data_IF_411803476280
#
_entry.id   IF_411803476280
#
_cell.length_a   1.000
_cell.length_b   1.000
_cell.length_c   1.000
_cell.angle_alpha   90.00
_cell.angle_beta   90.00
_cell.angle_gamma   90.00
#
_symmetry.space_group_name_H-M   'P 1'
#
loop_
_entity.id
_entity.type
_entity.pdbx_description
1 polymer ?
#
# COMPACT_ATOMS: atom_id res chain seq x y z
N UNK A 1 19.19 -1.58 -28.88
CA UNK A 1 19.27 -2.78 -29.00
C UNK A 1 17.96 -2.60 -28.40
N UNK A 2 16.99 -4.05 -28.74
CA UNK A 2 15.57 -4.37 -28.44
C UNK A 2 15.01 -4.37 -27.27
N UNK A 3 14.75 -3.33 -26.81
CA UNK A 3 14.34 -3.33 -24.87
C UNK A 3 13.33 -4.83 -25.01
N UNK A 4 14.25 -5.36 -24.17
CA UNK A 4 13.28 -6.95 -23.47
C UNK A 4 12.02 -6.58 -23.47
N UNK A 5 10.76 -6.97 -23.58
CA UNK A 5 9.73 -6.19 -23.15
C UNK A 5 9.45 -7.06 -21.03
N UNK A 6 9.02 -5.79 -20.62
CA UNK A 6 8.90 -6.20 -19.25
C UNK A 6 7.38 -7.23 -18.91
N UNK A 7 7.88 -7.96 -17.96
CA UNK A 7 6.66 -9.04 -17.91
C UNK A 7 6.91 -8.78 -16.00
N UNK A 8 5.29 -8.85 -15.69
CA UNK A 8 5.09 -8.49 -14.36
C UNK A 8 4.12 -9.46 -13.76
N UNK A 9 4.31 -10.24 -12.54
CA UNK A 9 3.27 -11.10 -12.09
C UNK A 9 2.99 -10.19 -11.08
N UNK A 10 1.41 -9.94 -10.90
CA UNK A 10 0.49 -9.41 -10.08
C UNK A 10 -0.03 -10.57 -9.48
N UNK A 11 0.55 -10.58 -7.84
CA UNK A 11 -0.61 -11.58 -6.56
C UNK A 11 -1.41 -10.66 -6.37
N UNK A 12 -2.42 -11.52 -6.68
CA UNK A 12 -3.91 -10.50 -6.09
C UNK A 12 -4.49 -9.68 -7.22
N UNK A 13 -4.13 -9.69 -8.53
CA UNK A 13 -4.30 -8.58 -9.29
C UNK A 13 -6.19 -8.67 -9.70
N UNK A 14 -7.06 -9.64 -9.34
CA UNK A 14 -8.27 -9.23 -9.38
C UNK A 14 -8.79 -8.34 -8.14
N UNK A 15 -8.03 -8.03 -7.21
CA UNK A 15 -8.12 -7.06 -5.85
C UNK A 15 -8.19 -5.43 -6.63
N UNK A 16 -8.45 -4.75 -5.50
CA UNK A 16 -8.96 -3.46 -5.14
C UNK A 16 -7.67 -2.36 -5.92
N UNK A 17 -6.21 -2.84 -5.18
CA UNK A 17 -4.90 -2.43 -5.60
C UNK A 17 -4.85 -3.13 -7.09
N UNK A 18 -4.40 -4.49 -6.63
CA UNK A 18 -4.15 -5.47 -7.76
C UNK A 18 -4.81 -5.19 -9.34
N UNK A 19 -5.92 -5.01 -9.23
CA UNK A 19 -6.32 -4.58 -10.61
C UNK A 19 -6.05 -3.13 -11.04
N UNK A 20 -5.78 -2.18 -10.13
CA UNK A 20 -5.19 -0.47 -10.50
C UNK A 20 -3.62 -0.87 -11.10
N UNK A 21 -3.21 -2.25 -10.50
CA UNK A 21 -1.78 -2.36 -11.03
C UNK A 21 -2.10 -2.77 -12.06
N UNK A 22 -2.55 -3.38 -12.54
CA UNK A 22 -2.55 -4.55 -13.88
C UNK A 22 -2.98 -3.71 -14.85
N UNK A 23 -3.81 -2.65 -14.78
CA UNK A 23 -4.14 -1.88 -15.47
C UNK A 23 -3.21 -0.78 -15.80
N UNK A 24 -2.50 -0.38 -14.77
CA UNK A 24 -1.19 0.91 -15.13
C UNK A 24 -0.09 0.37 -15.54
N UNK A 25 0.13 -0.98 -15.37
CA UNK A 25 0.96 -1.97 -15.73
C UNK A 25 0.87 -1.87 -17.74
N UNK A 26 -0.44 -2.41 -17.74
CA UNK A 26 -0.38 -2.60 -19.76
C UNK A 26 -0.62 -1.20 -19.96
N UNK A 27 -1.21 -0.37 -19.30
CA UNK A 27 -0.64 1.21 -20.10
C UNK A 27 0.78 1.29 -20.26
N UNK A 28 1.62 1.25 -19.29
CA UNK A 28 3.07 1.43 -19.79
C UNK A 28 3.33 -0.07 -20.40
N UNK A 29 2.84 -0.48 -21.51
CA UNK A 29 3.39 -1.35 -22.50
C UNK A 29 4.12 -2.67 -21.56
N UNK A 30 3.65 -3.30 -20.40
CA UNK A 30 4.13 -3.99 -19.86
C UNK A 30 3.26 -5.65 -20.41
N UNK A 31 3.99 -6.52 -20.30
CA UNK A 31 3.20 -7.95 -19.86
C UNK A 31 2.76 -8.27 -18.60
N UNK A 32 1.29 -8.27 -18.47
CA UNK A 32 0.64 -8.86 -17.32
C UNK A 32 0.54 -10.15 -16.87
N UNK A 33 0.95 -10.84 -16.32
CA UNK A 33 0.09 -12.40 -15.94
C UNK A 33 -0.26 -11.97 -14.08
N UNK A 34 -1.55 -12.59 -14.29
CA UNK A 34 -1.62 -11.96 -12.64
C UNK A 34 -2.36 -13.76 -12.09
N UNK A 35 -2.12 -13.79 -10.72
CA UNK A 35 -2.40 -14.84 -9.83
C UNK A 35 -3.86 -14.30 -9.03
N UNK A 36 -4.75 -15.16 -8.46
CA UNK A 36 -5.39 -15.35 -7.54
C UNK A 36 -6.34 -16.63 -7.61
N UNK A 37 -6.95 -16.77 -5.87
CA UNK A 37 -6.90 -18.09 -5.77
C UNK A 37 -8.41 -18.71 -7.12
N UNK A 38 -8.93 -17.65 -7.30
CA UNK A 38 -10.16 -17.90 -9.03
C UNK A 38 -9.80 -17.87 -10.01
N UNK A 39 -8.60 -17.27 -10.34
CA UNK A 39 -8.12 -17.32 -11.64
C UNK A 39 -8.91 -16.17 -12.55
N UNK A 40 -10.08 -15.26 -11.85
CA UNK A 40 -10.93 -15.03 -12.72
C UNK A 40 -10.78 -13.20 -13.02
N UNK A 41 -10.70 -12.56 -14.31
CA UNK A 41 -10.54 -11.32 -14.45
C UNK A 41 -11.24 -10.75 -13.32
N UNK A 42 -10.51 -8.98 -13.10
CA UNK A 42 -11.81 -8.50 -12.46
C UNK A 42 -12.18 -8.28 -13.21
N UNK A 43 -13.76 -7.76 -12.76
CA UNK A 43 -15.10 -7.28 -12.43
C UNK A 43 -15.41 -6.52 -11.95
N UNK A 44 -15.57 -4.90 -12.57
CA UNK A 44 -16.32 -3.45 -11.15
C UNK A 44 -17.70 -4.41 -10.50
N UNK A 45 -17.60 -3.69 -9.39
CA UNK A 45 -18.68 -3.96 -8.67
C UNK A 45 -20.23 -3.58 -9.16
N UNK A 46 -20.26 -3.42 -10.46
CA UNK A 46 -21.77 -3.73 -11.05
C UNK A 46 -21.39 -4.81 -12.24
N UNK A 47 -20.47 -5.58 -11.67
CA UNK A 47 -20.66 -7.32 -12.69
C UNK A 47 -19.57 -6.72 -14.08
N UNK A 48 -19.23 -5.87 -14.72
CA UNK A 48 -18.97 -5.76 -15.83
C UNK A 48 -17.27 -5.81 -15.79
N UNK A 49 -17.03 -6.14 -16.86
CA UNK A 49 -15.43 -6.78 -17.42
C UNK A 49 -15.16 -5.70 -18.26
N UNK A 50 -13.93 -4.49 -17.57
CA UNK A 50 -13.14 -3.75 -18.22
C UNK A 50 -12.73 -4.42 -20.03
N UNK A 51 -12.16 -3.74 -21.01
CA UNK A 51 -11.83 -4.12 -21.80
C UNK A 51 -10.36 -4.07 -21.59
N UNK A 52 -10.06 -3.59 -21.05
CA UNK A 52 -7.89 -4.23 -20.47
C UNK A 52 -8.22 -5.60 -20.03
N UNK A 53 -8.96 -5.85 -19.27
CA UNK A 53 -8.80 -7.28 -18.50
C UNK A 53 -8.72 -8.72 -19.37
N UNK A 54 -8.93 -8.29 -20.69
CA UNK A 54 -8.68 -9.44 -21.91
C UNK A 54 -7.16 -8.74 -21.91
N UNK A 55 -6.30 -8.44 -21.86
CA UNK A 55 -5.20 -8.30 -22.03
C UNK A 55 -4.07 -9.08 -20.54
N UNK A 56 -4.70 -9.59 -19.72
CA UNK A 56 -4.33 -9.41 -18.57
C UNK A 56 -4.22 -11.33 -18.60
N UNK A 57 -2.84 -12.26 -18.50
CA UNK A 57 -3.04 -13.29 -18.63
C UNK A 57 -3.62 -13.91 -16.89
N UNK A 58 -4.71 -13.99 -16.99
CA UNK A 58 -5.23 -14.59 -15.46
C UNK A 58 -4.94 -16.07 -15.37
N UNK A 59 -4.37 -16.18 -13.93
CA UNK A 59 -4.24 -18.05 -13.98
C UNK A 59 -4.61 -18.22 -12.51
N UNK A 60 -5.22 -18.94 -12.07
CA UNK A 60 -5.18 -19.50 -10.74
C UNK A 60 -4.27 -20.51 -10.13
N UNK A 61 -4.44 -19.25 -8.89
CA UNK A 61 -2.91 -19.67 -8.14
C UNK A 61 -2.81 -19.10 -6.59
N UNK A 62 -2.47 -19.96 -5.84
CA UNK A 62 -2.36 -19.75 -4.38
C UNK A 62 -0.87 -19.29 -3.60
N UNK A 63 -0.70 -17.94 -3.13
CA UNK A 63 0.26 -17.62 -2.64
C UNK A 63 1.01 -18.02 -1.99
N UNK A 64 0.41 -18.78 -0.80
CA UNK A 64 1.12 -19.68 0.08
C UNK A 64 1.68 -21.09 -0.36
N UNK A 65 1.04 -21.69 -1.65
CA UNK A 65 1.20 -22.82 -2.50
C UNK A 65 2.42 -22.34 -3.97
N UNK A 66 3.82 -21.62 -4.04
CA UNK A 66 3.85 -21.46 -4.68
C UNK A 66 4.34 -22.41 -6.18
N UNK A 67 3.59 -24.13 -5.88
CA UNK A 67 3.79 -24.63 -6.78
C UNK A 67 2.72 -24.70 -8.08
N UNK A 68 1.75 -23.83 -7.59
CA UNK A 68 0.47 -23.63 -7.88
C UNK A 68 1.01 -22.45 -9.12
N UNK A 69 1.78 -21.30 -8.66
CA UNK A 69 2.64 -20.67 -9.94
C UNK A 69 4.02 -20.54 -9.94
N UNK A 70 4.77 -21.19 -9.38
CA UNK A 70 6.14 -21.11 -9.90
C UNK A 70 6.71 -20.97 -11.05
N UNK A 71 6.16 -21.86 -12.17
CA UNK A 71 6.50 -21.81 -13.47
C UNK A 71 6.20 -20.50 -14.28
N UNK A 72 5.64 -19.70 -13.72
CA UNK A 72 5.34 -18.12 -13.92
C UNK A 72 7.17 -17.38 -13.51
N UNK A 73 7.72 -17.50 -12.95
CA UNK A 73 8.46 -16.66 -12.07
C UNK A 73 9.96 -16.76 -12.78
N UNK A 74 10.01 -17.66 -13.57
CA UNK A 74 11.67 -17.63 -14.70
C UNK A 74 10.74 -16.63 -15.62
N UNK A 75 10.17 -16.66 -16.37
CA UNK A 75 10.06 -15.44 -17.43
C UNK A 75 9.42 -14.08 -16.52
N UNK A 76 9.26 -14.16 -15.34
CA UNK A 76 8.79 -12.65 -15.26
C UNK A 76 9.78 -12.02 -14.48
N UNK A 77 10.11 -10.58 -14.74
CA UNK A 77 10.81 -9.62 -14.67
C UNK A 77 10.78 -8.81 -13.43
N UNK A 78 9.68 -8.70 -12.74
CA UNK A 78 9.21 -8.21 -11.68
C UNK A 78 8.09 -8.87 -11.00
N UNK A 79 7.59 -8.99 -9.49
CA UNK A 79 6.83 -9.67 -9.19
C UNK A 79 5.74 -8.52 -8.01
N UNK A 80 4.89 -8.22 -8.14
CA UNK A 80 3.90 -7.59 -7.17
C UNK A 80 3.00 -8.08 -6.64
N UNK A 81 3.20 -7.68 -4.85
CA UNK A 81 2.68 -8.86 -4.00
C UNK A 81 1.55 -7.86 -3.61
N UNK A 82 0.34 -7.71 -3.73
CA UNK A 82 -0.91 -6.95 -3.39
C UNK A 82 -1.84 -7.45 -2.95
N UNK A 83 -1.34 -8.82 -1.95
CA UNK A 83 -2.42 -9.23 -1.09
C UNK A 83 -2.62 -8.82 0.37
N UNK A 84 -3.93 -8.40 1.28
CA UNK A 84 -4.00 -7.85 2.12
C UNK A 84 -5.27 -7.46 2.51
N UNK A 85 -5.89 -8.18 3.42
CA UNK A 85 -7.39 -8.01 4.06
C UNK A 85 -6.85 -6.89 5.35
N UNK A 86 -8.11 -6.17 5.63
CA UNK A 86 -7.88 -4.94 6.51
C UNK A 86 -8.84 -5.00 7.07
N UNK A 87 -10.00 -6.45 7.36
CA UNK A 87 -10.67 -6.47 8.32
C UNK A 87 -11.25 -8.39 8.09
N UNK A 88 -10.97 -9.25 8.36
CA UNK A 88 -11.60 -10.27 8.11
C UNK A 88 -13.47 -10.62 8.22
N UNK A 89 -13.81 -9.22 9.09
CA UNK A 89 -15.67 -9.27 8.81
C UNK A 89 -16.06 -9.25 8.17
N UNK A 90 -17.14 -10.81 7.70
CA UNK A 90 -18.12 -10.51 7.18
C UNK A 90 -18.95 -9.59 7.29
N UNK A 91 -18.96 -8.60 8.48
CA UNK A 91 -20.09 -7.56 8.92
C UNK A 91 -19.43 -6.73 7.80
N UNK A 92 -18.03 -5.90 7.79
CA UNK A 92 -17.96 -4.90 6.66
C UNK A 92 -17.75 -4.89 5.75
N UNK A 93 -17.54 -6.23 5.21
CA UNK A 93 -17.91 -6.51 3.74
C UNK A 93 -19.50 -6.71 3.47
N UNK A 94 -20.80 -7.12 4.16
CA UNK A 94 -21.73 -7.04 4.67
C UNK A 94 -22.48 -5.12 4.13
N UNK A 95 -21.82 -4.57 5.10
CA UNK A 95 -22.24 -3.16 5.47
C UNK A 95 -21.62 -1.97 4.15
N UNK A 96 -20.85 -2.82 3.38
CA UNK A 96 -20.45 -2.08 2.06
C UNK A 96 -21.28 -2.90 0.83
N UNK A 97 -22.01 -4.03 1.07
CA UNK A 97 -22.69 -4.59 -0.04
C UNK A 97 -24.24 -4.13 0.11
N UNK A 98 -24.84 -3.40 1.63
CA UNK A 98 -25.54 -2.68 1.92
C UNK A 98 -26.24 -1.17 1.92
N UNK A 99 -24.81 -0.76 1.04
CA UNK A 99 -25.14 0.72 1.02
C UNK A 99 -25.37 1.75 2.44
N UNK A 100 -25.52 0.68 3.48
CA UNK A 100 -25.97 1.19 5.09
C UNK A 100 -25.31 2.27 5.53
N UNK A 101 -25.35 3.47 4.95
CA UNK A 101 -24.37 4.58 5.45
C UNK A 101 -24.78 4.90 7.00
N UNK A 102 -25.64 5.35 7.35
CA UNK A 102 -26.25 5.74 8.75
C UNK A 102 -26.15 4.41 9.89
N UNK A 103 -25.52 3.33 9.39
CA UNK A 103 -24.97 2.46 9.98
C UNK A 103 -23.38 2.18 10.27
N UNK A 104 -22.40 2.69 9.71
CA UNK A 104 -21.49 2.83 9.13
C UNK A 104 -21.05 3.83 9.44
N UNK A 105 -21.85 5.06 10.05
CA UNK A 105 -21.60 6.33 10.65
C UNK A 105 -21.83 5.91 12.10
N UNK A 106 -23.45 5.31 12.89
CA UNK A 106 -23.46 4.88 13.55
C UNK A 106 -22.48 3.81 14.92
N UNK A 107 -21.63 3.11 13.90
CA UNK A 107 -20.64 2.65 14.80
C UNK A 107 -19.42 3.51 14.14
N UNK A 108 -18.95 3.85 13.59
CA UNK A 108 -18.00 4.96 13.71
C UNK A 108 -18.05 6.05 14.88
N UNK A 109 -19.53 6.60 15.28
CA UNK A 109 -19.92 7.42 16.50
C UNK A 109 -19.49 6.46 17.54
N UNK A 110 -20.62 5.23 17.75
CA UNK A 110 -20.55 4.62 19.10
C UNK A 110 -18.84 4.40 19.50
N UNK A 111 -17.98 3.95 18.35
CA UNK A 111 -16.46 3.73 18.75
C UNK A 111 -16.01 4.79 18.90
N UNK A 112 -16.31 6.20 18.66
CA UNK A 112 -15.49 7.67 19.18
C UNK A 112 -15.79 7.74 20.66
N UNK A 113 -17.45 7.30 20.74
CA UNK A 113 -18.35 7.72 22.02
C UNK A 113 -17.82 6.71 23.07
N UNK A 114 -17.12 5.79 22.76
CA UNK A 114 -16.60 4.55 23.48
C UNK A 114 -14.94 5.19 24.25
N UNK A 115 -14.44 6.72 23.61
CA UNK A 115 -13.29 6.74 24.06
C UNK A 115 -13.03 6.71 25.55
N UNK A 116 -13.68 5.54 26.36
CA UNK A 116 -12.87 5.60 28.09
C UNK A 116 -12.28 4.83 27.69
N UNK A 117 -11.52 5.02 28.64
CA UNK A 117 -10.11 4.26 28.82
C UNK A 117 -10.37 3.56 29.42
N UNK A 118 -11.18 3.10 30.04
CA UNK A 118 -11.40 2.01 31.27
C UNK A 118 -12.23 0.65 30.80
N UNK A 119 -13.39 0.86 29.45
CA UNK A 119 -14.07 -0.05 29.34
C UNK A 119 -13.94 -1.06 28.34
N UNK A 120 -12.26 -1.33 27.36
CA UNK A 120 -12.19 -2.44 26.96
C UNK A 120 -11.94 -3.47 27.87
N UNK A 121 -13.19 -4.62 27.50
CA UNK A 121 -13.06 -5.84 27.62
C UNK A 121 -12.27 -6.48 26.42
N UNK A 122 -10.86 -7.08 27.24
CA UNK A 122 -9.80 -8.11 26.70
C UNK A 122 -10.55 -8.45 25.44
N UNK A 123 -11.76 -9.65 25.59
CA UNK A 123 -12.04 -10.57 25.44
C UNK A 123 -13.11 -10.85 24.17
N UNK A 124 -13.18 -9.23 23.58
CA UNK A 124 -13.98 -9.73 22.18
C UNK A 124 -13.29 -9.69 21.32
N UNK A 125 -12.11 -9.90 21.09
CA UNK A 125 -11.02 -10.16 19.67
C UNK A 125 -11.73 -11.44 19.27
N UNK A 126 -12.53 -11.95 18.66
CA UNK A 126 -12.49 -13.23 18.19
C UNK A 126 -12.35 -12.76 16.39
N UNK A 127 -11.20 -12.93 16.69
CA UNK A 127 -10.41 -13.18 15.32
C UNK A 127 -9.61 -13.81 14.83
N UNK A 128 -10.40 -15.08 14.16
CA UNK A 128 -9.12 -16.28 14.12
C UNK A 128 -8.09 -15.76 14.50
N UNK A 129 -7.21 -16.87 15.35
CA UNK A 129 -5.81 -17.12 14.89
C UNK A 129 -5.49 -17.61 13.68
N UNK A 130 -4.10 -16.56 13.27
CA UNK A 130 -3.38 -16.95 11.88
C UNK A 130 -4.19 -16.05 10.89
N UNK A 131 -5.36 -15.67 10.63
CA UNK A 131 -5.91 -15.22 9.59
C UNK A 131 -5.19 -13.52 8.83
N UNK A 132 -4.55 -12.92 9.91
CA UNK A 132 -3.96 -11.59 9.35
C UNK A 132 -2.45 -12.05 8.95
N UNK A 133 -1.90 -13.43 9.65
CA UNK A 133 -0.17 -13.72 9.36
C UNK A 133 0.41 -14.19 8.36
N UNK A 134 -1.31 -15.35 7.99
CA UNK A 134 -1.41 -16.65 6.84
C UNK A 134 -1.31 -15.54 5.49
N UNK A 135 -2.54 -14.49 5.46
CA UNK A 135 -2.55 -13.84 4.41
C UNK A 135 -1.70 -12.23 3.89
N UNK A 136 -1.37 -11.55 4.99
CA UNK A 136 -0.87 -10.94 5.26
C UNK A 136 1.39 -10.81 5.04
N UNK A 137 1.28 -11.95 5.83
CA UNK A 137 2.53 -11.82 6.08
C UNK A 137 3.70 -13.44 5.38
N UNK A 138 2.98 -14.46 5.89
CA UNK A 138 3.09 -15.21 5.39
C UNK A 138 3.60 -16.08 3.96
N UNK A 139 1.90 -15.42 2.99
CA UNK A 139 1.70 -15.44 1.93
C UNK A 139 2.99 -14.69 1.26
N UNK A 140 3.17 -13.74 1.40
CA UNK A 140 4.40 -12.68 1.08
C UNK A 140 5.48 -12.95 0.78
N UNK A 141 5.98 -14.08 2.09
CA UNK A 141 6.82 -14.38 2.06
C UNK A 141 7.59 -15.73 1.35
N UNK A 142 5.91 -16.79 1.19
CA UNK A 142 5.89 -17.53 -0.06
C UNK A 142 6.27 -17.14 -1.32
N UNK A 143 5.68 -16.06 -1.58
CA UNK A 143 6.24 -15.55 -2.81
C UNK A 143 7.32 -14.78 -3.23
N UNK A 144 7.55 -14.35 -2.09
CA UNK A 144 9.28 -13.82 -1.86
C UNK A 144 10.47 -14.72 -2.03
N UNK A 145 10.55 -15.81 -1.26
CA UNK A 145 11.18 -17.20 -0.76
C UNK A 145 11.20 -18.17 -2.28
N UNK A 146 10.29 -18.56 -3.31
CA UNK A 146 9.90 -18.63 -4.64
C UNK A 146 10.83 -18.32 -5.89
N UNK A 147 10.35 -16.35 -5.58
CA UNK A 147 10.90 -15.94 -6.46
C UNK A 147 12.48 -15.53 -6.40
N UNK A 148 13.18 -15.36 -5.06
CA UNK A 148 14.54 -15.46 -4.55
C UNK A 148 15.40 -16.63 -5.16
N UNK A 149 14.71 -18.03 -4.88
CA UNK A 149 14.70 -19.26 -5.61
C UNK A 149 14.61 -19.55 -6.72
N UNK A 150 13.85 -18.74 -7.91
CA UNK A 150 14.35 -19.01 -8.90
C UNK A 150 15.08 -18.22 -9.76
N UNK A 151 15.90 -18.87 -10.93
CA UNK A 151 16.41 -18.31 -11.51
C UNK A 151 15.80 -17.48 -12.74
N UNK A 152 16.67 -16.46 -13.51
CA UNK A 152 15.79 -15.55 -14.72
C UNK A 152 15.93 -16.11 -15.89
N UNK A 153 14.85 -16.85 -16.48
CA UNK A 153 15.09 -17.02 -17.94
C UNK A 153 15.43 -15.76 -18.99
N UNK A 154 15.08 -14.68 -18.69
CA UNK A 154 15.44 -13.28 -19.17
C UNK A 154 16.52 -12.73 -18.54
N UNK A 155 17.70 -12.15 -19.74
CA UNK A 155 18.75 -11.71 -19.00
C UNK A 155 18.46 -10.02 -18.84
N UNK A 156 18.91 -9.49 -17.75
CA UNK A 156 18.54 -8.81 -16.84
C UNK A 156 19.51 -7.66 -16.65
N UNK A 157 19.45 -6.14 -17.19
CA UNK A 157 20.40 -5.40 -16.76
C UNK A 157 20.28 -5.32 -15.38
N UNK A 158 19.57 -5.29 -14.52
CA UNK A 158 19.12 -4.64 -13.16
C UNK A 158 18.43 -5.40 -12.39
N UNK A 159 18.61 -5.34 -10.99
CA UNK A 159 18.37 -6.63 -9.58
C UNK A 159 16.69 -6.44 -10.21
N UNK A 160 16.04 -7.85 -10.38
CA UNK A 160 14.65 -8.00 -10.04
C UNK A 160 13.95 -7.24 -8.90
N UNK A 161 12.65 -6.52 -9.41
CA UNK A 161 12.13 -6.01 -8.10
C UNK A 161 10.98 -6.86 -7.76
N UNK A 162 10.91 -7.35 -6.30
CA UNK A 162 9.96 -7.42 -5.75
C UNK A 162 9.20 -6.26 -4.44
N UNK A 163 8.11 -6.32 -5.34
CA UNK A 163 7.34 -4.96 -4.90
C UNK A 163 6.57 -5.58 -3.97
N UNK A 164 6.14 -5.24 -2.44
CA UNK A 164 5.68 -5.73 -1.77
C UNK A 164 4.48 -4.19 -0.75
N UNK A 165 3.00 -4.51 -1.12
CA UNK A 165 1.83 -3.62 -0.40
C UNK A 165 2.00 -3.40 0.34
N UNK A 166 2.53 -2.72 1.67
CA UNK A 166 2.24 -2.78 2.83
C UNK A 166 1.41 -1.35 3.17
N UNK A 167 1.13 -0.53 4.23
CA UNK A 167 0.46 0.14 5.07
C UNK A 167 1.27 1.25 5.58
N UNK A 168 0.53 2.36 5.66
CA UNK A 168 0.95 2.95 6.87
C UNK A 168 0.15 2.95 7.76
N UNK A 169 0.59 3.49 9.35
CA UNK A 169 0.06 3.73 9.92
C UNK A 169 -0.79 4.43 10.43
N UNK A 170 -2.20 5.03 10.20
CA UNK A 170 -2.76 6.15 9.77
C UNK A 170 -4.29 5.99 10.36
N UNK A 171 -4.87 4.84 11.22
CA UNK A 171 -6.12 5.11 11.46
C UNK A 171 -6.38 4.01 12.94
N UNK A 172 -5.06 3.68 14.06
CA UNK A 172 -5.45 3.13 14.78
C UNK A 172 -6.36 4.58 15.83
N UNK A 173 -7.82 3.72 16.69
CA UNK A 173 -7.76 2.17 16.83
C UNK A 173 -8.44 1.35 15.65
N UNK A 174 -8.94 2.66 14.92
CA UNK A 174 -10.17 1.30 13.52
C UNK A 174 -9.47 0.10 12.96
N UNK A 175 -8.29 0.16 12.46
CA UNK A 175 -7.03 -0.60 11.80
C UNK A 175 -6.73 -1.28 13.46
N UNK A 176 -6.72 -2.84 12.85
CA UNK A 176 -6.07 -3.59 14.57
C UNK A 176 -4.56 -3.64 13.93
N UNK A 177 -3.79 -3.29 15.57
CA UNK A 177 -2.05 -3.40 15.80
C UNK A 177 -1.31 -4.65 14.14
N UNK A 178 -2.41 -5.71 14.46
CA UNK A 178 -1.65 -6.79 14.10
C UNK A 178 -1.64 -6.74 12.86
N UNK A 179 -2.44 -6.08 12.21
CA UNK A 179 -2.92 -5.80 10.71
C UNK A 179 -1.52 -4.71 10.16
N UNK A 180 -0.98 -4.12 10.76
CA UNK A 180 0.11 -2.90 10.85
C UNK A 180 1.24 -4.03 11.25
N UNK A 181 1.48 -4.74 11.94
CA UNK A 181 2.53 -5.28 12.12
C UNK A 181 3.04 -6.72 11.60
N UNK A 182 1.84 -7.54 10.85
CA UNK A 182 1.65 -8.45 10.25
C UNK A 182 2.47 -7.92 9.16
N UNK A 183 2.22 -6.37 8.59
CA UNK A 183 2.50 -6.13 6.96
C UNK A 183 4.32 -5.38 7.60
N UNK A 184 4.46 -4.80 8.21
CA UNK A 184 6.06 -4.66 8.88
C UNK A 184 6.59 -5.82 9.32
N UNK A 185 6.53 -7.03 10.21
CA UNK A 185 7.06 -8.51 9.75
C UNK A 185 7.27 -8.55 8.41
N UNK A 186 6.51 -8.94 7.61
CA UNK A 186 6.89 -9.19 6.66
C UNK A 186 7.76 -8.57 5.24
N UNK A 187 7.50 -7.03 5.75
CA UNK A 187 8.69 -6.16 5.00
C UNK A 187 10.48 -6.42 5.62
N UNK A 188 10.55 -6.70 7.05
CA UNK A 188 11.66 -7.01 7.61
C UNK A 188 12.23 -8.55 7.06
N UNK A 189 11.64 -9.43 6.66
CA UNK A 189 11.57 -10.85 6.40
C UNK A 189 12.36 -10.86 4.67
N UNK A 190 11.43 -9.97 3.95
CA UNK A 190 12.00 -9.81 2.52
C UNK A 190 12.89 -9.23 2.22
N UNK A 191 13.03 -8.09 3.17
CA UNK A 191 14.53 -7.36 2.97
C UNK A 191 15.74 -7.97 3.07
N UNK A 192 15.78 -8.82 4.88
CA UNK A 192 16.92 -9.57 4.67
C UNK A 192 16.46 -11.13 4.18
N UNK A 193 15.64 -11.14 3.08
CA UNK A 193 15.82 -12.46 1.96
C UNK A 193 16.58 -11.47 0.77
N UNK A 194 16.20 -10.28 0.43
CA UNK A 194 16.21 -9.63 -0.74
C UNK A 194 18.07 -8.78 -0.52
N UNK A 195 18.60 -8.71 0.74
CA UNK A 195 19.71 -8.29 1.19
C UNK A 195 20.87 -9.11 1.07
N UNK A 196 20.44 -10.38 0.78
CA UNK A 196 21.28 -11.52 0.76
C UNK A 196 21.49 -11.87 -0.81
N UNK A 197 21.03 -11.44 -1.86
CA UNK A 197 21.34 -11.37 -3.02
C UNK A 197 20.96 -10.17 -4.15
N UNK A 198 22.45 -9.66 -4.70
CA UNK A 198 22.34 -8.59 -5.27
C UNK A 198 21.30 -9.00 -6.90
N UNK A 199 21.31 -9.78 -7.26
CA UNK A 199 20.43 -10.37 -8.13
C UNK A 199 18.38 -9.62 -8.16
N UNK A 200 18.22 -9.49 -6.65
CA UNK A 200 16.87 -8.70 -6.48
C UNK A 200 16.83 -7.47 -6.01
N UNK A 201 16.23 -6.69 -5.61
CA UNK A 201 15.48 -5.58 -4.81
C UNK A 201 14.03 -5.51 -4.18
N UNK A 202 14.22 -5.68 -2.89
CA UNK A 202 12.93 -4.99 -2.59
C UNK A 202 12.15 -3.23 -2.30
N UNK A 203 11.00 -3.44 -2.64
CA UNK A 203 10.58 -2.44 -2.46
C UNK A 203 8.72 -2.59 -1.53
N UNK A 204 8.92 -1.37 -0.65
CA UNK A 204 8.08 -2.03 0.25
C UNK A 204 7.25 -0.54 -0.05
N UNK A 205 5.73 -0.60 -0.55
CA UNK A 205 4.92 0.74 -0.92
C UNK A 205 3.87 1.07 0.32
N UNK A 206 3.91 1.71 1.01
CA UNK A 206 3.28 2.06 2.18
C UNK A 206 2.62 3.23 2.30
N UNK A 207 1.27 3.16 1.18
CA UNK A 207 0.00 3.77 1.29
C UNK A 207 -0.69 4.39 2.51
N UNK A 208 -1.00 4.94 2.38
CA UNK A 208 -2.16 5.85 3.82
C UNK A 208 -3.78 5.38 3.52
N UNK A 209 -4.35 6.27 3.46
CA UNK A 209 -5.87 5.52 3.09
C UNK A 209 -5.74 5.71 1.58
N UNK A 210 -5.80 4.54 1.08
CA UNK A 210 -6.78 4.23 -0.49
C UNK A 210 -7.98 4.71 -0.56
N UNK A 211 -7.93 6.07 -1.48
CA UNK A 211 -9.19 5.93 -2.03
C UNK A 211 -9.38 6.01 -3.73
N UNK A 212 -10.51 5.79 -3.86
CA UNK A 212 -11.35 5.47 -5.25
C UNK A 212 -13.13 5.98 -5.47
N UNK A 213 -13.40 7.22 -6.25
CA UNK A 213 -14.56 7.98 -5.74
C UNK A 213 -15.66 6.91 -6.25
N UNK A 214 -15.31 6.10 -7.34
CA UNK A 214 -16.74 4.97 -7.54
C UNK A 214 -16.52 3.45 -6.96
N UNK A 215 -15.44 3.44 -6.17
CA UNK A 215 -15.31 2.04 -5.34
C UNK A 215 -15.19 1.73 -4.12
N UNK A 216 -14.88 2.85 -3.91
CA UNK A 216 -15.20 3.26 -2.21
C UNK A 216 -15.31 4.72 -2.17
N UNK A 217 -17.09 5.01 -2.28
CA UNK A 217 -17.43 6.63 -2.38
C UNK A 217 -17.55 6.61 -0.64
N UNK A 218 -17.66 6.34 0.20
CA UNK A 218 -17.51 6.49 1.49
C UNK A 218 -16.24 6.91 2.30
N UNK A 219 -15.19 6.45 1.99
CA UNK A 219 -13.69 7.32 2.04
C UNK A 219 -13.40 8.75 1.84
N UNK A 220 -14.06 8.97 0.49
CA UNK A 220 -14.16 10.21 0.23
C UNK A 220 -14.24 11.27 0.74
N UNK A 221 -15.03 11.63 1.47
CA UNK A 221 -15.36 12.82 2.67
C UNK A 221 -14.12 12.60 3.41
N UNK A 222 -13.62 11.19 4.27
CA UNK A 222 -12.97 11.42 5.45
C UNK A 222 -11.26 11.84 4.69
N UNK A 223 -10.89 11.44 3.20
CA UNK A 223 -10.10 11.80 2.48
C UNK A 223 -9.68 13.33 2.40
N UNK A 224 -10.96 13.34 1.89
CA UNK A 224 -11.32 15.55 2.12
C UNK A 224 -10.32 16.12 2.86
N UNK A 225 -11.11 15.67 3.90
CA UNK A 225 -10.63 16.10 5.61
C UNK A 225 -9.51 16.29 6.07
N UNK A 226 -8.59 14.42 6.02
CA UNK A 226 -7.28 14.35 5.96
C UNK A 226 -6.51 15.00 4.93
N UNK A 227 -6.49 14.88 3.77
CA UNK A 227 -5.98 15.89 2.93
C UNK A 227 -5.87 17.63 3.17
N UNK A 228 -6.59 17.71 3.95
CA UNK A 228 -6.45 19.36 4.44
C UNK A 228 -5.86 19.23 5.39
N UNK A 229 -6.13 18.45 6.38
CA UNK A 229 -5.21 18.44 7.03
C UNK A 229 -3.56 18.33 7.18
N UNK A 230 -3.17 17.49 6.45
CA UNK A 230 -2.07 17.20 6.15
C UNK A 230 -1.13 18.70 5.32
N UNK A 231 -2.02 19.45 4.53
CA UNK A 231 -2.08 20.56 3.94
C UNK A 231 -1.48 21.45 5.02
N UNK A 232 -2.50 21.52 6.05
CA UNK A 232 -2.27 22.91 7.03
C UNK A 232 -0.84 22.01 7.59
N UNK A 233 -0.85 20.89 8.28
CA UNK A 233 0.06 20.95 8.48
C UNK A 233 1.85 20.48 7.97
N UNK A 234 1.62 20.93 6.67
CA UNK A 234 2.67 20.98 5.59
C UNK A 234 3.29 22.58 5.65
N UNK A 235 2.14 23.35 5.64
CA UNK A 235 2.32 24.80 5.64
C UNK A 235 2.62 25.90 6.92
N UNK A 236 2.60 24.71 8.58
CA UNK A 236 3.34 25.43 9.68
C UNK A 236 4.02 25.62 9.75
N UNK A 237 4.64 27.04 9.92
CA UNK A 237 5.79 27.16 10.89
C UNK A 237 6.77 26.36 11.80
N UNK A 238 7.78 26.27 11.55
CA UNK A 238 8.79 24.80 12.18
C UNK A 238 8.71 25.76 13.79
N UNK A 239 7.99 24.74 14.84
CA UNK A 239 7.93 24.41 15.82
C UNK A 239 6.84 25.50 16.24
N UNK A 240 5.54 25.62 15.81
CA UNK A 240 4.38 25.95 15.91
C UNK A 240 3.25 24.22 16.68
N UNK A 241 2.77 24.68 17.75
CA UNK A 241 2.18 23.45 18.29
C UNK A 241 1.33 22.91 17.15
N UNK A 242 1.39 22.50 16.34
CA UNK A 242 0.34 21.14 15.57
C UNK A 242 -0.20 20.20 16.31
N UNK A 243 -2.17 20.03 15.99
CA UNK A 243 -2.33 18.66 16.19
C UNK A 243 -1.57 17.41 16.61
N UNK A 244 -0.84 17.32 15.75
CA UNK A 244 0.18 15.99 15.11
C UNK A 244 1.23 15.86 16.35
N UNK A 245 1.77 17.35 16.41
CA UNK A 245 3.07 17.08 17.97
C UNK A 245 2.37 17.29 18.94
N UNK A 246 1.57 17.59 19.03
CA UNK A 246 0.87 17.21 20.42
C UNK A 246 0.48 15.55 21.32
N UNK A 247 0.25 15.53 20.16
CA UNK A 247 -0.33 13.86 20.08
C UNK A 247 1.00 12.96 20.11
N UNK A 248 2.15 13.43 19.65
CA UNK A 248 3.44 12.63 19.45
C UNK A 248 3.91 13.08 20.94
N UNK A 249 3.96 14.47 21.48
CA UNK A 249 4.70 14.98 22.98
C UNK A 249 3.66 14.06 24.06
N UNK A 250 2.64 13.74 23.80
CA UNK A 250 1.98 13.28 24.76
C UNK A 250 2.34 11.49 24.69
N UNK A 251 2.30 10.92 23.22
CA UNK A 251 2.62 9.55 23.42
C UNK A 251 4.03 9.30 23.80
N UNK A 252 5.29 10.30 23.27
CA UNK A 252 6.11 9.87 24.50
C UNK A 252 6.76 10.09 25.69
N UNK A 253 5.49 11.04 26.49
CA UNK A 253 5.10 11.02 27.71
C UNK A 253 4.53 9.95 28.29
N UNK A 254 3.70 9.14 27.74
CA UNK A 254 3.19 8.12 27.91
C UNK A 254 3.72 6.43 27.33
N UNK A 255 4.48 6.60 26.56
CA UNK A 255 5.05 5.39 26.69
C UNK A 255 6.39 5.31 27.26
N UNK A 256 7.03 6.13 28.01
CA UNK A 256 7.95 5.51 28.97
C UNK A 256 7.60 4.47 30.24
N UNK A 257 6.13 4.45 30.27
CA UNK A 257 5.58 2.81 31.17
C UNK A 257 5.16 1.36 30.77
N UNK A 258 5.00 1.11 28.91
CA UNK A 258 4.55 0.27 29.00
C UNK A 258 6.05 -0.08 28.00
N UNK A 259 5.99 -1.75 27.38
CA UNK A 259 6.58 -2.53 26.64
C UNK A 259 6.05 -2.71 25.50
N UNK A 260 6.58 -0.82 24.56
CA UNK A 260 6.31 -0.74 23.47
C UNK A 260 6.77 -2.16 22.16
N UNK A 261 6.19 -2.60 21.42
CA UNK A 261 6.63 -3.72 20.48
C UNK A 261 7.41 -3.35 19.14
N UNK A 262 8.41 -3.77 18.77
CA UNK A 262 9.66 -2.53 18.50
C UNK A 262 9.09 -2.21 16.63
N UNK A 263 7.98 -2.95 16.44
CA UNK A 263 7.21 -3.06 15.10
C UNK A 263 6.12 -1.67 14.90
N UNK A 264 5.76 -1.57 15.65
CA UNK A 264 4.54 -1.03 15.69
C UNK A 264 4.16 0.66 16.82
N UNK A 265 4.42 1.94 16.20
CA UNK A 265 3.87 3.07 17.30
C UNK A 265 2.94 2.93 17.83
N UNK A 266 2.67 4.02 19.13
CA UNK A 266 1.19 3.84 19.59
C UNK A 266 0.31 4.74 18.57
N UNK A 267 -0.81 4.08 19.57
CA UNK A 267 -2.37 4.90 19.12
C UNK A 267 -2.28 5.89 18.51
N UNK A 268 -1.43 7.00 19.41
CA UNK A 268 -1.45 8.08 19.56
C UNK A 268 -0.53 8.85 18.33
N UNK A 269 0.09 8.31 18.24
CA UNK A 269 1.08 8.00 16.83
C UNK A 269 0.56 7.98 15.62
N UNK A 270 -0.17 7.02 15.64
CA UNK A 270 -0.93 6.40 14.60
C UNK A 270 -2.45 7.20 13.74
N UNK A 271 -2.66 8.32 15.12
CA UNK A 271 -3.78 9.55 14.65
C UNK A 271 -2.76 10.56 14.45
N UNK A 272 -1.20 10.81 14.87
CA UNK A 272 -0.53 12.06 14.61
C UNK A 272 -0.54 11.64 12.90
N UNK A 273 -0.04 10.79 12.63
CA UNK A 273 0.44 10.17 11.11
C UNK A 273 -0.56 10.06 10.17
N UNK A 274 -2.30 10.33 10.73
CA UNK A 274 -3.25 10.48 10.27
C UNK A 274 -3.36 11.63 9.95
N UNK A 275 -3.23 12.66 10.25
CA UNK A 275 -3.16 14.11 10.31
C UNK A 275 -1.92 15.09 9.40
N UNK A 276 -1.53 14.22 8.97
CA UNK A 276 0.42 14.60 8.55
C UNK A 276 0.29 13.72 6.64
N UNK A 277 -0.21 12.65 6.94
CA UNK A 277 0.01 11.96 5.61
C UNK A 277 -1.31 11.89 4.85
N UNK A 278 -1.11 12.88 3.96
CA UNK A 278 -2.61 12.32 3.43
C UNK A 278 -2.79 11.60 2.42
N UNK A 279 -4.32 11.11 2.12
CA UNK A 279 -5.05 9.88 1.56
C UNK A 279 -4.02 9.83 0.24
N UNK A 280 -4.50 8.84 -0.23
CA UNK A 280 -3.82 8.57 -2.06
C UNK A 280 -4.65 8.09 -2.68
N UNK A 281 -4.92 8.52 -4.04
CA UNK A 281 -5.65 7.63 -5.00
C UNK A 281 -4.89 6.28 -5.55
N UNK A 282 -6.11 5.36 -5.46
CA UNK A 282 -5.33 3.96 -6.14
C UNK A 282 -4.33 4.01 -7.60
N UNK A 283 -5.07 4.66 -8.37
CA UNK A 283 -4.51 5.03 -9.85
C UNK A 283 -2.38 5.40 -8.98
N UNK A 284 -2.48 6.51 -8.21
CA UNK A 284 -1.25 6.79 -7.93
C UNK A 284 -0.29 5.61 -7.55
N UNK A 285 -0.98 5.30 -6.03
CA UNK A 285 -0.13 3.54 -5.91
C UNK A 285 0.08 3.25 -7.06
N UNK A 286 -0.90 2.59 -8.08
CA UNK A 286 -0.62 2.07 -9.30
C UNK A 286 0.52 2.01 -9.78
N UNK A 287 0.65 3.74 -10.13
CA UNK A 287 1.30 4.29 -11.22
C UNK A 287 2.32 4.26 -10.61
N UNK A 288 3.23 4.69 -9.30
CA UNK A 288 4.35 4.76 -8.84
C UNK A 288 4.76 2.95 -8.31
N UNK A 289 3.85 1.75 -8.13
CA UNK A 289 4.63 0.68 -8.04
C UNK A 289 4.98 0.04 -9.61
N UNK A 290 4.02 0.49 -10.42
CA UNK A 290 4.57 0.50 -12.44
C UNK A 290 5.89 1.02 -12.54
N UNK A 291 6.32 2.15 -11.45
CA UNK A 291 7.91 3.18 -11.72
C UNK A 291 8.50 2.36 -11.20
N UNK A 292 7.97 1.64 -9.68
CA UNK A 292 8.88 1.09 -8.67
C UNK A 292 9.77 -0.16 -9.60
N UNK A 293 8.92 -1.34 -10.18
CA UNK A 293 8.97 -2.18 -11.25
C UNK A 293 10.19 -2.05 -12.48
N UNK A 294 9.95 -0.83 -12.77
CA UNK A 294 10.68 -0.38 -13.95
C UNK A 294 11.64 -0.76 -13.80
N UNK A 295 12.72 -1.93 -14.92
CA UNK A 295 14.05 -1.97 -14.83
C UNK A 295 15.01 -0.99 -15.13
N UNK A 296 14.69 0.25 -15.54
CA UNK A 296 15.99 1.62 -15.47
C UNK A 296 15.31 2.18 -14.64
N UNK A 297 14.72 2.05 -13.39
CA UNK A 297 14.91 2.22 -11.98
C UNK A 297 15.46 1.60 -11.19
N UNK A 298 16.30 1.14 -11.24
CA UNK A 298 17.00 0.59 -10.31
C UNK A 298 17.06 1.45 -8.60
N UNK A 299 16.88 2.95 -8.90
CA UNK A 299 17.05 3.56 -7.90
C UNK A 299 16.30 3.51 -6.69
N UNK A 300 14.71 3.08 -7.29
CA UNK A 300 13.93 2.61 -6.60
C UNK A 300 14.08 1.71 -5.62
N UNK A 301 14.22 1.63 -4.06
CA UNK A 301 14.68 0.76 -3.55
C UNK A 301 14.01 0.96 -1.50
N UNK A 302 13.75 0.09 -1.30
CA UNK A 302 13.17 -0.18 0.34
C UNK A 302 11.69 0.45 0.51
N UNK A 303 11.76 1.44 1.54
CA UNK A 303 10.37 1.91 2.12
C UNK A 303 9.61 2.98 0.87
N UNK A 304 8.81 3.14 0.70
CA UNK A 304 8.00 3.77 -0.33
C UNK A 304 6.85 4.52 -0.01
N UNK A 305 6.65 5.73 1.26
CA UNK A 305 5.83 6.20 1.63
C UNK A 305 4.36 7.20 0.98
N UNK A 306 3.68 7.81 1.13
CA UNK A 306 2.96 8.83 0.37
C UNK A 306 3.64 10.08 -0.10
N UNK A 307 4.72 10.09 -0.03
CA UNK A 307 5.59 11.44 -0.03
C UNK A 307 6.43 10.91 -1.38
N UNK A 308 7.12 10.19 -1.21
CA UNK A 308 8.36 9.40 -2.06
C UNK A 308 7.11 8.51 -3.24
N UNK A 309 6.10 7.98 -3.81
CA UNK A 309 4.79 7.63 -4.63
C UNK A 309 4.70 9.03 -4.96
N UNK A 310 4.00 9.85 -4.44
CA UNK A 310 3.39 11.13 -5.21
C UNK A 310 4.77 12.09 -6.04
N UNK A 311 5.89 11.76 -5.35
CA UNK A 311 7.12 12.49 -5.94
C UNK A 311 7.64 11.43 -6.99
N UNK A 312 7.64 10.30 -7.46
CA UNK A 312 7.86 9.08 -8.10
C UNK A 312 6.90 9.21 -9.19
N UNK A 313 5.21 9.73 -9.03
CA UNK A 313 4.56 9.95 -10.53
C UNK A 313 4.90 11.33 -10.91
N UNK A 314 5.48 12.35 -10.53
CA UNK A 314 5.95 13.42 -11.04
C UNK A 314 4.23 14.81 -10.37
N UNK A 315 3.66 14.01 -9.24
CA UNK A 315 2.49 14.98 -8.82
C UNK A 315 3.92 15.95 -7.57
N UNK A 316 3.68 17.57 -7.82
CA UNK A 316 4.25 18.63 -7.13
C UNK A 316 2.76 19.45 -6.36
N UNK A 317 2.97 19.46 -5.11
CA UNK A 317 1.56 19.63 -4.34
C UNK A 317 1.84 21.10 -5.18
N UNK A 318 0.30 21.58 -5.37
CA UNK A 318 -0.05 22.60 -5.71
C UNK A 318 0.35 23.65 -4.47
N UNK A 319 1.77 24.01 -4.90
CA UNK A 319 2.29 24.98 -3.68
C UNK A 319 3.50 25.89 -3.77
N UNK A 320 5.02 24.76 -4.54
CA UNK A 320 6.17 24.58 -4.40
C UNK A 320 6.89 24.97 -6.26
N UNK A 321 5.74 25.28 -6.60
CA UNK A 321 6.46 26.31 -8.38
C UNK A 321 6.48 27.46 -8.20
N UNK A 322 7.44 28.29 -7.34
CA UNK A 322 7.99 29.50 -7.45
C UNK A 322 9.09 29.68 -6.46
N UNK A 323 10.14 29.90 -6.91
CA UNK A 323 10.88 30.48 -7.66
C UNK A 323 12.42 30.34 -7.63
N UNK A 324 12.64 29.91 -9.24
CA UNK A 324 14.22 29.73 -9.87
C UNK A 324 14.05 29.95 -11.36
N UNK A 325 13.33 30.85 -11.60
CA UNK A 325 13.15 31.21 -13.34
C UNK A 325 12.79 32.79 -13.32
N UNK A 326 14.10 33.48 -13.14
CA UNK A 326 13.65 34.75 -14.34
C UNK A 326 15.47 35.71 -13.20
N UNK A 327 16.58 35.29 -13.97
CA UNK A 327 17.47 36.29 -14.10
C UNK A 327 18.16 35.96 -14.88
N UNK A 328 17.78 36.68 -16.31
CA UNK A 328 18.08 36.39 -17.60
C UNK A 328 17.46 37.79 -18.41
N UNK A 329 17.39 39.32 -18.10
CA UNK A 329 17.34 39.83 -19.19
C UNK A 329 18.14 41.09 -18.02
N UNK A 330 19.05 41.71 -18.70
CA UNK A 330 19.45 42.23 -20.01
C UNK A 330 20.66 43.19 -20.30
N UNK A 331 21.53 43.15 -20.66
CA UNK A 331 22.79 43.94 -21.06
C UNK A 331 22.75 43.78 -22.92
N UNK A 332 22.32 45.17 -23.72
CA UNK A 332 22.77 45.40 -24.64
C UNK A 332 22.90 46.77 -24.43
N UNK A 333 23.28 47.33 -25.49
CA UNK A 333 24.54 47.04 -27.10
C UNK A 333 25.85 47.22 -26.61
#
# INVERSE_FOLDING_TARGET
>A
MQTAVQKVLVVGGNGFVGSAVCKAALSRGMQVTSISSSGKPYTTPKGHSPAWTSKVNWQPGNALHPESYAHLLPSSTAVVHTLGTLLEDQQYKAALKDSNIPALLGTFASRLASLDPGSRNPLEDTHKPGGYEEMNRDSALRVCEAFVATESEVPLPAPRPFVFVSAEDVFRPFVPSRYIETKREAELYIEEMMSQNDRFRGVYIRPSLIYHPHFRPLTSPVAALLDLSASLHAQAPQGAPTPASLLQSLSSAFSGRQSESLVSPSPLDSVASALTIPPIHVDHVAEAICIAIDNARSDVRGVVGVKEMRELIGWSEKGSQSTSQSLDSHSYP
#
